data_IF_506725986876
#
_entry.id   IF_506725986876
#
_cell.length_a   1.000
_cell.length_b   1.000
_cell.length_c   1.000
_cell.angle_alpha   90.00
_cell.angle_beta   90.00
_cell.angle_gamma   90.00
#
_symmetry.space_group_name_H-M   'P 1'
#
loop_
_entity.id
_entity.type
_entity.pdbx_description
1 polymer ?
#
# COMPACT_ATOMS: atom_id res chain seq x y z
N UNK A 1 4.70 -35.82 6.27
CA UNK A 1 5.66 -34.74 5.40
C UNK A 1 7.14 -34.45 6.04
N UNK A 2 8.17 -34.04 5.54
CA UNK A 2 9.02 -33.30 6.43
C UNK A 2 8.74 -31.54 5.94
N UNK A 3 8.76 -31.31 6.55
CA UNK A 3 8.56 -29.31 6.31
C UNK A 3 10.09 -28.96 5.51
N UNK A 4 9.80 -29.07 4.77
CA UNK A 4 10.77 -28.19 3.70
C UNK A 4 10.87 -26.48 4.60
N UNK A 5 12.02 -26.24 5.52
CA UNK A 5 12.36 -25.11 6.27
C UNK A 5 12.66 -24.06 4.73
N UNK A 6 11.71 -23.32 4.52
CA UNK A 6 12.23 -22.31 3.92
C UNK A 6 13.52 -21.76 4.28
N UNK A 7 14.21 -21.34 3.22
CA UNK A 7 15.74 -21.06 3.29
C UNK A 7 15.52 -18.76 3.31
N UNK A 8 15.67 -18.74 4.73
CA UNK A 8 15.87 -16.98 5.08
C UNK A 8 16.31 -16.63 3.84
N UNK A 9 15.94 -15.61 3.75
CA UNK A 9 16.48 -14.44 2.79
C UNK A 9 17.44 -13.91 3.04
N UNK A 10 18.76 -13.62 2.32
CA UNK A 10 19.77 -13.01 2.94
C UNK A 10 20.13 -11.85 2.64
N UNK A 11 20.59 -10.33 3.32
CA UNK A 11 20.42 -9.33 3.04
C UNK A 11 20.25 -7.99 3.76
N UNK A 12 20.56 -7.00 3.43
CA UNK A 12 20.45 -5.69 4.40
C UNK A 12 18.69 -5.48 4.55
N UNK A 13 17.94 -5.03 5.61
CA UNK A 13 16.42 -5.14 5.66
C UNK A 13 15.84 -6.55 4.82
N UNK A 14 16.52 -7.38 4.75
CA UNK A 14 15.27 -8.95 4.38
C UNK A 14 14.27 -8.92 5.19
N UNK A 15 13.09 -9.43 5.11
CA UNK A 15 12.11 -9.60 6.06
C UNK A 15 12.57 -10.42 6.96
N UNK A 16 12.41 -10.58 8.33
CA UNK A 16 12.78 -10.84 9.40
C UNK A 16 12.35 -12.23 9.83
N UNK A 17 10.97 -12.51 8.89
CA UNK A 17 10.51 -13.86 9.19
C UNK A 17 9.90 -14.02 7.25
N UNK A 18 9.99 -15.77 6.72
CA UNK A 18 9.18 -15.61 5.89
C UNK A 18 7.65 -16.05 5.84
N UNK A 19 6.85 -15.69 5.42
CA UNK A 19 5.58 -16.04 5.20
C UNK A 19 5.52 -17.67 4.52
N UNK A 20 5.25 -18.53 5.72
CA UNK A 20 4.97 -19.37 5.12
C UNK A 20 3.78 -20.40 5.76
N UNK A 21 3.14 -20.06 6.14
CA UNK A 21 2.01 -20.35 6.94
C UNK A 21 0.04 -19.84 6.54
N UNK A 22 -0.02 -19.93 5.36
CA UNK A 22 -1.63 -19.39 4.93
C UNK A 22 -2.63 -20.03 5.96
N UNK A 23 -2.40 -19.17 6.93
CA UNK A 23 -3.73 -19.92 7.55
C UNK A 23 -5.39 -19.44 6.97
N UNK A 24 -6.18 -20.28 6.64
CA UNK A 24 -7.32 -19.88 6.24
C UNK A 24 -8.57 -18.95 6.56
N UNK A 25 -8.12 -18.53 7.86
CA UNK A 25 -8.70 -17.01 8.58
C UNK A 25 -8.15 -16.10 8.69
N UNK A 26 -6.90 -16.03 7.93
CA UNK A 26 -5.84 -14.96 7.40
C UNK A 26 -4.89 -13.97 6.45
N UNK A 27 -5.22 -13.06 5.60
CA UNK A 27 -5.58 -12.38 4.63
C UNK A 27 -3.99 -12.19 4.83
N UNK A 28 -2.93 -13.19 3.97
CA UNK A 28 -1.47 -13.37 4.19
C UNK A 28 -1.09 -12.84 2.54
N UNK A 29 -0.24 -12.78 1.86
CA UNK A 29 -0.22 -12.47 0.37
C UNK A 29 1.43 -11.42 0.90
N UNK A 30 1.89 -11.20 -0.65
CA UNK A 30 2.82 -9.84 -1.23
C UNK A 30 2.21 -9.35 -2.36
N UNK A 31 3.19 -8.49 -2.83
CA UNK A 31 3.48 -7.23 -4.37
C UNK A 31 4.90 -7.60 -4.22
N UNK A 32 5.63 -7.88 -5.67
CA UNK A 32 6.88 -6.95 -6.19
C UNK A 32 6.58 -6.70 -6.97
N UNK A 33 7.63 -5.38 -6.93
CA UNK A 33 7.88 -4.54 -7.96
C UNK A 33 8.89 -4.44 -7.96
N UNK A 34 9.60 -5.07 -8.66
CA UNK A 34 11.05 -4.95 -8.46
C UNK A 34 12.06 -3.79 -8.59
N UNK A 35 11.47 -2.63 -9.05
CA UNK A 35 12.33 -1.28 -8.19
C UNK A 35 12.00 -0.84 -7.38
N UNK A 36 11.05 -1.29 -6.57
CA UNK A 36 10.30 -0.72 -5.62
C UNK A 36 10.44 -1.79 -4.03
N UNK A 37 10.23 -2.86 -4.56
CA UNK A 37 10.25 -3.91 -3.36
C UNK A 37 11.32 -4.99 -3.49
N UNK A 38 12.93 -4.64 -3.03
CA UNK A 38 14.12 -5.89 -3.04
C UNK A 38 13.35 -7.20 -2.78
N UNK A 39 12.44 -7.11 -1.92
CA UNK A 39 11.96 -8.43 -1.68
C UNK A 39 10.37 -8.38 -1.61
N UNK A 40 9.15 -9.19 -1.84
CA UNK A 40 7.90 -8.89 -1.81
C UNK A 40 7.68 -8.21 -0.40
N UNK A 41 7.19 -7.11 -0.72
CA UNK A 41 6.10 -6.55 0.56
C UNK A 41 4.93 -7.76 0.73
N UNK A 42 5.29 -7.81 2.07
CA UNK A 42 4.44 -9.00 2.64
C UNK A 42 3.39 -8.43 3.06
N UNK A 43 2.22 -9.35 3.43
CA UNK A 43 0.90 -8.41 4.08
C UNK A 43 0.56 -9.56 5.09
N UNK A 44 0.20 -9.34 6.63
CA UNK A 44 -0.71 -10.31 7.22
C UNK A 44 -2.09 -9.84 7.42
N UNK A 45 -2.88 -8.62 7.18
CA UNK A 45 -3.52 -8.54 7.53
C UNK A 45 -3.87 -7.84 6.20
N UNK A 46 -5.65 -7.41 5.81
CA UNK A 46 -6.40 -6.72 5.17
C UNK A 46 -5.99 -5.19 4.93
N UNK A 47 -5.90 -4.37 6.03
CA UNK A 47 -4.60 -3.41 6.14
C UNK A 47 -4.01 -3.15 5.70
N UNK A 48 -2.75 -3.91 5.94
CA UNK A 48 -1.13 -4.37 5.47
C UNK A 48 -1.75 -4.14 3.68
N UNK A 49 -2.27 -5.02 3.20
CA UNK A 49 -2.53 -5.45 1.88
C UNK A 49 -3.01 -3.92 0.88
N UNK A 50 -3.62 -2.98 2.06
CA UNK A 50 -4.53 -1.78 1.21
C UNK A 50 -3.26 -0.83 1.07
N UNK A 51 -2.63 -0.73 2.03
CA UNK A 51 -1.59 -0.01 2.19
C UNK A 51 -0.14 -0.03 1.32
N UNK A 52 0.34 -1.45 0.78
CA UNK A 52 1.23 -1.65 -0.11
C UNK A 52 1.04 -0.58 -1.38
N UNK A 53 0.06 -1.09 -2.23
CA UNK A 53 0.09 -0.33 -3.45
C UNK A 53 -0.34 1.49 -3.08
N UNK A 54 -0.72 1.94 -1.89
CA UNK A 54 -0.52 3.16 -1.66
C UNK A 54 1.23 3.59 -1.46
N UNK A 55 1.48 2.67 -0.99
CA UNK A 55 2.81 3.08 -0.70
C UNK A 55 3.71 3.06 -2.39
N UNK A 56 3.41 2.01 -2.81
CA UNK A 56 4.27 1.97 -4.16
C UNK A 56 4.18 3.05 -4.97
N UNK A 57 2.64 3.82 -5.11
CA UNK A 57 2.29 4.84 -6.07
C UNK A 57 2.95 6.07 -5.39
N UNK A 58 3.54 6.40 -4.20
CA UNK A 58 4.18 7.37 -3.77
C UNK A 58 5.20 7.66 -4.60
N UNK A 59 5.27 9.19 -5.40
CA UNK A 59 6.70 9.76 -6.01
C UNK A 59 7.65 9.65 -4.97
N UNK A 60 8.08 9.99 -4.08
CA UNK A 60 8.78 9.90 -3.00
C UNK A 60 9.31 8.56 -2.26
N UNK A 61 8.89 7.69 -2.55
CA UNK A 61 9.20 6.58 -2.27
C UNK A 61 10.01 5.45 -2.93
N UNK A 62 11.20 5.26 -2.87
CA UNK A 62 12.51 4.66 -3.36
C UNK A 62 12.33 3.50 -3.17
N UNK A 63 11.78 2.68 -1.51
CA UNK A 63 11.82 0.96 -1.65
C UNK A 63 11.03 0.78 -0.28
N UNK A 64 10.09 -0.39 -0.41
CA UNK A 64 9.26 -0.95 0.50
C UNK A 64 10.19 -2.06 1.31
N UNK A 65 10.65 -2.09 2.17
CA UNK A 65 10.31 -3.57 3.09
C UNK A 65 9.31 -4.13 3.77
N UNK A 66 8.89 -5.30 4.06
CA UNK A 66 7.86 -5.54 5.30
C UNK A 66 9.06 -6.24 6.51
N UNK A 67 7.86 -6.28 7.40
CA UNK A 67 8.18 -7.22 8.56
C UNK A 67 9.88 -6.96 9.09
N UNK A 68 10.13 -5.62 9.43
CA UNK A 68 11.44 -4.96 10.11
C UNK A 68 11.64 -5.20 11.35
N UNK A 69 12.24 -6.21 11.76
CA UNK A 69 12.59 -6.40 13.35
C UNK A 69 13.56 -5.25 14.43
N UNK A 70 12.96 -5.12 14.92
CA UNK A 70 14.28 -3.54 15.55
C UNK A 70 13.62 -3.97 17.45
N UNK A 71 14.69 -3.53 17.83
CA UNK A 71 15.11 -3.92 19.22
C UNK A 71 14.52 -2.73 20.41
N UNK A 72 13.19 -2.71 21.25
CA UNK A 72 12.87 -1.35 22.15
C UNK A 72 13.06 -1.87 23.61
N UNK A 73 13.43 -0.83 24.47
CA UNK A 73 13.12 -0.88 25.97
C UNK A 73 11.36 -0.91 26.16
N UNK A 74 11.00 -1.53 26.98
CA UNK A 74 9.27 -1.25 27.86
C UNK A 74 9.22 -0.81 28.73
N UNK A 75 8.34 -0.59 29.43
CA UNK A 75 8.25 0.71 30.25
C UNK A 75 8.77 -0.09 31.53
N UNK A 76 9.38 -1.01 31.75
CA UNK A 76 10.02 -1.91 32.77
C UNK A 76 11.35 -1.85 32.76
N UNK A 77 12.28 -1.16 31.47
CA UNK A 77 13.64 -1.08 31.29
C UNK A 77 13.80 -2.94 30.66
N UNK A 78 13.08 -3.37 30.21
CA UNK A 78 13.22 -4.64 29.77
C UNK A 78 13.52 -4.57 28.07
N UNK A 79 14.49 -4.83 27.45
CA UNK A 79 14.50 -5.26 26.00
C UNK A 79 13.30 -5.89 25.43
N UNK A 80 12.87 -5.84 24.24
CA UNK A 80 11.36 -6.46 23.88
C UNK A 80 12.32 -6.51 21.92
N UNK A 81 11.67 -7.25 21.55
CA UNK A 81 11.87 -7.40 20.07
C UNK A 81 10.07 -6.69 19.40
N UNK A 82 10.31 -5.70 18.90
CA UNK A 82 9.32 -5.74 17.67
C UNK A 82 9.50 -5.46 16.35
N UNK A 83 8.48 -5.54 15.92
CA UNK A 83 8.12 -5.82 14.09
C UNK A 83 7.18 -4.80 13.60
N UNK A 84 8.05 -3.97 12.92
CA UNK A 84 7.46 -3.17 12.32
C UNK A 84 6.40 -3.31 10.96
N UNK A 85 5.56 -3.37 10.65
CA UNK A 85 4.72 -3.53 9.69
C UNK A 85 5.78 -3.73 7.89
N UNK A 86 5.95 -2.31 7.93
CA UNK A 86 6.95 -1.54 6.96
C UNK A 86 8.09 -0.91 7.69
N UNK A 87 8.98 -0.83 6.39
CA UNK A 87 10.03 -0.26 6.59
C UNK A 87 10.36 0.58 4.94
N UNK A 88 10.06 1.98 5.11
CA UNK A 88 9.95 2.72 4.07
C UNK A 88 11.53 3.69 3.72
N UNK A 89 11.98 3.54 3.16
CA UNK A 89 13.20 4.77 2.26
C UNK A 89 12.25 5.37 1.24
N UNK A 90 12.47 6.73 1.83
CA UNK A 90 11.57 7.94 0.90
C UNK A 90 13.06 8.71 1.19
N UNK A 91 13.25 10.17 0.12
CA UNK A 91 14.14 10.45 -0.10
C UNK A 91 15.92 10.19 0.42
N UNK A 92 16.00 10.86 1.78
CA UNK A 92 17.01 10.50 2.34
C UNK A 92 17.00 9.77 3.94
N UNK A 93 15.63 9.58 4.24
CA UNK A 93 15.13 9.07 5.61
C UNK A 93 14.36 7.59 4.91
N UNK A 94 14.49 7.26 6.38
CA UNK A 94 14.20 5.87 6.35
C UNK A 94 13.21 6.01 7.25
N UNK A 95 11.45 5.03 7.33
CA UNK A 95 10.87 5.24 7.91
C UNK A 95 10.24 3.77 8.60
N UNK A 96 10.05 3.98 9.94
CA UNK A 96 9.28 2.49 10.38
C UNK A 96 7.93 3.28 9.93
N UNK A 97 6.97 1.70 9.63
CA UNK A 97 5.49 2.03 9.74
C UNK A 97 5.13 1.16 10.15
N UNK A 98 3.77 1.15 11.03
CA UNK A 98 3.00 0.13 12.09
C UNK A 98 1.73 0.61 10.71
N UNK A 99 0.90 0.01 10.41
CA UNK A 99 -0.36 -0.14 10.31
C UNK A 99 -1.56 -0.99 11.65
N UNK A 100 -2.42 0.10 11.96
CA UNK A 100 -3.18 -0.21 13.14
C UNK A 100 -4.86 0.08 12.63
N UNK A 101 -5.50 -0.15 12.94
CA UNK A 101 -6.93 0.51 13.49
C UNK A 101 -6.85 1.43 14.29
N UNK A 102 -7.49 2.70 14.11
CA UNK A 102 -7.11 3.86 14.86
C UNK A 102 -8.09 3.37 16.40
N UNK A 103 -8.97 2.69 16.93
CA UNK A 103 -9.37 2.08 17.80
C UNK A 103 -8.27 1.19 18.36
N UNK A 104 -7.41 0.78 17.67
CA UNK A 104 -6.93 -0.59 18.32
C UNK A 104 -5.34 0.42 19.22
N UNK A 105 -4.89 1.28 18.20
CA UNK A 105 -3.85 2.17 18.65
C UNK A 105 -3.98 2.43 20.52
N UNK A 106 -5.51 3.51 20.41
CA UNK A 106 -5.87 3.93 21.64
C UNK A 106 -6.54 3.05 21.92
N UNK A 107 -6.50 1.53 22.24
CA UNK A 107 -7.16 1.09 23.20
C UNK A 107 -6.04 1.07 24.64
N UNK A 108 -6.70 0.89 26.00
CA UNK A 108 -6.19 1.43 27.04
C UNK A 108 -4.87 -0.01 26.95
N UNK A 109 -5.17 -0.89 26.42
CA UNK A 109 -4.21 -2.43 26.80
C UNK A 109 -2.61 -1.79 25.67
N UNK A 110 -3.33 -1.58 24.24
CA UNK A 110 -2.13 -1.38 23.65
C UNK A 110 -1.52 -0.06 23.18
N UNK A 111 -2.19 0.82 24.10
CA UNK A 111 -1.31 2.31 23.82
C UNK A 111 0.06 2.21 24.76
N UNK A 112 -0.10 1.70 26.02
CA UNK A 112 1.46 2.14 26.90
C UNK A 112 2.66 1.02 25.74
N UNK A 113 2.24 0.17 25.34
CA UNK A 113 3.23 -0.39 24.18
C UNK A 113 3.82 0.52 23.01
N UNK A 114 2.27 1.07 22.52
CA UNK A 114 3.07 1.73 21.29
C UNK A 114 3.25 3.06 21.91
N UNK A 115 3.29 3.35 23.13
CA UNK A 115 3.76 4.45 23.72
C UNK A 115 5.49 3.89 23.50
N UNK A 116 5.77 3.23 24.04
CA UNK A 116 7.18 2.61 25.00
C UNK A 116 7.84 2.26 23.81
N UNK A 117 7.47 1.94 22.45
CA UNK A 117 7.86 1.40 21.32
C UNK A 117 8.32 3.24 20.31
N UNK A 118 7.53 4.38 20.38
CA UNK A 118 7.26 5.41 19.74
C UNK A 118 8.48 6.43 20.57
N UNK A 119 8.47 5.74 22.17
CA UNK A 119 9.48 6.75 23.05
C UNK A 119 10.87 6.13 22.56
N UNK A 120 11.18 5.07 22.50
CA UNK A 120 12.35 4.52 22.20
C UNK A 120 13.01 4.86 20.96
N UNK A 121 12.01 5.03 20.04
CA UNK A 121 12.61 5.45 17.94
C UNK A 121 13.08 6.50 18.66
N UNK A 122 12.32 7.62 19.08
CA UNK A 122 12.56 8.82 18.82
C UNK A 122 13.84 9.39 19.12
N UNK A 123 14.45 8.75 20.75
CA UNK A 123 14.85 8.47 21.60
C UNK A 123 16.54 7.83 20.81
N UNK A 124 16.27 7.06 19.82
CA UNK A 124 17.21 6.68 19.05
C UNK A 124 17.50 6.94 18.10
N UNK A 125 16.86 8.44 17.42
CA UNK A 125 16.99 8.70 16.02
C UNK A 125 16.07 8.18 15.38
N UNK A 126 15.09 7.42 15.36
CA UNK A 126 14.89 5.93 14.41
C UNK A 126 13.52 7.33 14.08
N UNK A 127 13.00 7.08 12.85
CA UNK A 127 11.71 7.62 12.51
C UNK A 127 10.60 6.90 11.94
N UNK A 128 9.69 7.16 13.05
CA UNK A 128 8.32 5.84 13.39
C UNK A 128 7.12 6.95 13.05
N UNK A 129 6.18 6.12 12.43
CA UNK A 129 4.85 6.61 12.13
C UNK A 129 3.42 5.78 11.73
N UNK A 130 2.39 5.98 12.17
CA UNK A 130 1.44 5.42 12.10
C UNK A 130 0.35 5.32 10.72
N UNK A 131 -0.06 4.61 10.04
CA UNK A 131 -0.68 4.60 9.45
C UNK A 131 -1.99 3.80 9.67
N UNK A 132 -3.30 4.82 9.87
CA UNK A 132 -4.82 4.17 10.39
C UNK A 132 -5.71 4.02 8.94
N UNK A 133 -6.63 2.94 9.28
CA UNK A 133 -7.52 2.98 8.42
C UNK A 133 -8.52 3.93 7.90
N UNK A 134 -8.46 4.97 8.61
CA UNK A 134 -9.32 6.24 7.89
C UNK A 134 -8.02 7.07 6.92
N UNK A 135 -6.97 7.03 6.98
CA UNK A 135 -6.35 7.38 5.65
C UNK A 135 -6.31 6.12 4.16
N UNK A 136 -6.52 4.91 5.04
CA UNK A 136 -6.67 3.73 3.74
C UNK A 136 -8.21 3.72 2.90
N UNK A 137 -9.04 4.21 3.50
CA UNK A 137 -10.39 4.50 3.10
C UNK A 137 -10.96 6.06 2.62
N UNK A 138 -9.63 7.07 2.36
CA UNK A 138 -10.16 8.40 2.53
C UNK A 138 -10.40 8.33 1.05
N UNK A 139 -11.02 8.83 0.34
CA UNK A 139 -11.91 9.10 -0.74
C UNK A 139 -11.62 10.26 -1.27
N UNK A 140 -10.72 10.70 -2.59
CA UNK A 140 -11.06 9.56 -3.91
C UNK A 140 -9.40 8.92 -3.71
N UNK A 141 -8.98 9.39 -2.92
CA UNK A 141 -7.30 8.29 -2.82
C UNK A 141 -7.96 7.12 -2.98
N UNK A 142 -8.15 6.31 -1.94
CA UNK A 142 -8.60 5.01 -2.23
C UNK A 142 -9.27 4.53 -3.61
N UNK A 143 -9.99 5.05 -4.08
CA UNK A 143 -10.69 4.85 -5.66
C UNK A 143 -9.82 4.59 -6.53
N UNK A 144 -8.62 5.75 -6.36
CA UNK A 144 -7.47 6.18 -7.57
C UNK A 144 -6.63 4.78 -6.97
N UNK A 145 -6.39 4.55 -5.68
CA UNK A 145 -5.56 3.38 -5.61
C UNK A 145 -5.90 2.35 -5.87
N UNK A 146 -6.92 1.52 -5.99
CA UNK A 146 -7.77 0.76 -6.81
C UNK A 146 -7.37 0.31 -8.31
N UNK A 147 -7.83 1.35 -8.81
CA UNK A 147 -7.65 1.53 -10.50
C UNK A 147 -5.98 1.32 -10.51
N UNK A 148 -5.09 2.36 -9.54
CA UNK A 148 -3.53 2.11 -10.66
C UNK A 148 -2.74 0.84 -10.07
N UNK A 149 -3.20 0.24 -8.78
CA UNK A 149 -2.62 -0.83 -8.75
C UNK A 149 -2.87 -1.75 -9.32
N UNK A 150 -3.68 -2.11 -10.58
CA UNK A 150 -3.60 -3.04 -11.44
C UNK A 150 -2.77 -2.89 -12.53
N UNK A 151 -2.02 -1.60 -12.48
CA UNK A 151 -0.90 -0.85 -13.98
C UNK A 151 0.41 -0.98 -13.26
N UNK A 152 0.56 -1.33 -12.27
CA UNK A 152 1.87 -1.01 -11.28
C UNK A 152 2.65 -1.74 -11.79
N UNK A 153 2.35 -3.07 -12.14
CA UNK A 153 3.61 -4.01 -13.01
C UNK A 153 3.24 -4.16 -14.48
N UNK A 154 2.34 -3.48 -15.14
CA UNK A 154 1.79 -3.91 -16.49
C UNK A 154 3.34 -3.10 -17.36
N UNK A 155 3.67 -3.76 -18.29
CA UNK A 155 4.52 -3.65 -19.40
C UNK A 155 4.55 -2.19 -19.80
N UNK A 156 4.93 -1.58 -20.57
CA UNK A 156 5.35 -0.13 -21.17
C UNK A 156 5.76 0.11 -22.44
N UNK A 157 4.73 -0.14 -23.45
CA UNK A 157 6.19 -0.44 -24.49
C UNK A 157 7.47 1.45 -24.45
N UNK A 158 8.27 0.42 -24.84
CA UNK A 158 9.20 1.39 -24.82
C UNK A 158 9.90 2.67 -25.44
N UNK A 159 8.84 3.35 -26.87
CA UNK A 159 8.26 4.67 -26.76
C UNK A 159 7.47 5.33 -26.16
N UNK A 160 6.57 4.51 -25.51
CA UNK A 160 4.92 5.86 -24.98
C UNK A 160 5.16 6.74 -24.08
N UNK A 161 6.51 6.44 -23.48
CA UNK A 161 6.95 7.76 -22.74
C UNK A 161 7.45 8.73 -23.10
N UNK A 162 8.34 8.76 -24.90
CA UNK A 162 8.95 9.62 -25.46
C UNK A 162 7.57 10.17 -26.34
N UNK A 163 6.70 9.86 -26.64
CA UNK A 163 5.51 10.32 -27.08
C UNK A 163 5.01 11.20 -26.33
N UNK A 164 4.51 10.37 -25.18
CA UNK A 164 3.79 10.97 -23.78
C UNK A 164 4.42 12.27 -24.11
N UNK A 165 5.65 12.48 -23.70
CA UNK A 165 6.72 13.68 -23.07
C UNK A 165 6.56 14.72 -24.29
N UNK A 166 6.88 14.08 -25.29
CA UNK A 166 6.43 14.84 -27.09
C UNK A 166 5.27 15.69 -26.36
N UNK A 167 3.61 14.92 -26.59
CA UNK A 167 2.56 15.77 -26.50
C UNK A 167 2.81 16.90 -25.36
N UNK A 168 3.62 17.01 -24.23
CA UNK A 168 4.10 17.92 -22.68
C UNK A 168 4.24 18.99 -23.85
N UNK A 169 5.14 19.07 -24.52
CA UNK A 169 6.12 20.75 -24.69
C UNK A 169 5.24 21.78 -25.29
N UNK A 170 4.11 21.22 -25.66
CA UNK A 170 3.58 23.13 -25.70
C UNK A 170 2.28 23.44 -24.38
N UNK A 171 2.25 22.25 -23.98
CA UNK A 171 0.97 22.39 -22.66
C UNK A 171 1.69 21.52 -21.07
N UNK A 172 1.70 22.43 -20.39
CA UNK A 172 1.92 21.68 -18.80
C UNK A 172 0.77 20.89 -18.23
N UNK A 173 -0.06 20.75 -18.80
CA UNK A 173 -1.09 19.66 -18.43
C UNK A 173 -2.01 19.66 -19.60
N UNK A 174 -2.50 18.15 -19.85
CA UNK A 174 -3.33 17.39 -21.06
C UNK A 174 -4.61 16.56 -20.13
N UNK A 175 -5.38 16.58 -20.53
CA UNK A 175 -6.47 15.80 -20.51
C UNK A 175 -5.94 14.33 -20.64
N UNK A 176 -6.49 12.90 -19.68
CA UNK A 176 -6.27 11.67 -20.22
C UNK A 176 -6.60 11.58 -21.66
N UNK A 177 -8.08 12.15 -21.81
CA UNK A 177 -8.24 11.52 -23.55
C UNK A 177 -7.15 12.28 -24.32
N UNK A 178 -7.07 13.89 -24.52
CA UNK A 178 -6.27 14.75 -25.14
C UNK A 178 -4.92 13.90 -25.25
N UNK A 179 -4.19 13.06 -24.82
CA UNK A 179 -3.36 12.77 -24.10
C UNK A 179 -3.33 11.48 -24.89
N UNK A 180 -4.41 10.78 -24.81
CA UNK A 180 -4.70 9.31 -25.59
C UNK A 180 -4.86 9.40 -27.23
N UNK A 181 -5.38 10.59 -27.49
CA UNK A 181 -5.44 11.10 -29.14
C UNK A 181 -3.90 11.77 -29.49
N UNK A 182 -3.49 12.54 -28.37
CA UNK A 182 -2.13 13.55 -28.95
C UNK A 182 -0.97 12.56 -29.07
N UNK A 183 -0.39 11.75 -28.58
CA UNK A 183 0.47 10.73 -27.65
C UNK A 183 0.01 9.18 -28.78
N UNK A 184 -0.93 8.98 -29.45
CA UNK A 184 -1.10 8.23 -29.79
C UNK A 184 -1.22 6.54 -28.55
N UNK A 185 -2.11 6.95 -27.85
CA UNK A 185 -1.35 5.73 -26.64
C UNK A 185 -2.78 5.69 -25.82
N UNK A 186 -3.04 4.40 -25.45
CA UNK A 186 -4.34 3.50 -24.94
C UNK A 186 -4.32 3.85 -23.57
N UNK A 187 -5.47 4.01 -23.34
CA UNK A 187 -6.12 4.37 -21.89
C UNK A 187 -4.91 3.93 -20.67
N UNK A 188 -4.98 1.81 -21.04
CA UNK A 188 -3.82 1.41 -20.35
C UNK A 188 -2.48 1.78 -19.79
N UNK A 189 -1.99 2.21 -21.43
CA UNK A 189 -0.59 3.13 -21.28
C UNK A 189 -0.46 4.15 -20.40
N UNK A 190 -1.61 5.04 -20.19
CA UNK A 190 -1.41 6.17 -19.15
C UNK A 190 -1.74 5.85 -17.83
N UNK A 191 -2.73 5.12 -17.53
CA UNK A 191 -2.39 4.62 -16.50
C UNK A 191 -1.27 3.56 -15.83
N UNK A 192 -0.58 3.31 -16.97
CA UNK A 192 0.68 2.37 -16.35
C UNK A 192 1.63 3.37 -16.20
N UNK A 193 1.45 4.45 -17.06
CA UNK A 193 2.80 5.68 -17.23
C UNK A 193 2.04 6.30 -15.44
N UNK A 194 1.06 6.78 -15.14
CA UNK A 194 0.39 7.00 -13.98
C UNK A 194 1.44 6.06 -12.38
N UNK A 195 0.81 4.75 -12.15
CA UNK A 195 1.09 3.82 -11.73
C UNK A 195 2.71 3.72 -11.63
N UNK A 196 3.69 4.30 -12.55
CA UNK A 196 4.47 4.17 -12.59
C UNK A 196 5.74 5.27 -12.33
N UNK A 197 4.50 6.39 -11.60
CA UNK A 197 5.18 7.72 -11.63
C UNK A 197 5.81 8.33 -12.53
N UNK A 198 5.18 8.17 -13.66
CA UNK A 198 5.88 8.86 -14.77
C UNK A 198 5.29 9.73 -15.11
N UNK A 199 4.05 10.12 -14.95
CA UNK A 199 2.92 10.92 -15.14
C UNK A 199 2.15 11.42 -13.62
N UNK A 200 1.76 12.47 -13.14
CA UNK A 200 1.42 13.16 -12.09
C UNK A 200 -0.18 13.31 -12.36
N UNK A 201 -1.25 13.74 -11.53
CA UNK A 201 -2.33 14.17 -11.19
C UNK A 201 -2.80 14.63 -10.11
N UNK A 202 -3.76 15.37 -9.55
CA UNK A 202 -4.31 16.08 -8.04
C UNK A 202 -4.82 14.64 -7.81
N UNK A 203 -4.77 14.01 -6.64
CA UNK A 203 -4.72 13.21 -6.17
C UNK A 203 -5.99 13.66 -5.08
N UNK A 204 -6.17 14.64 -4.62
CA UNK A 204 -7.70 15.40 -4.44
C UNK A 204 -9.18 15.05 -5.18
N UNK A 205 -8.93 14.59 -6.01
CA UNK A 205 -10.11 14.52 -7.18
C UNK A 205 -9.95 12.73 -7.39
N UNK A 206 -11.25 12.54 -7.77
CA UNK A 206 -10.99 11.43 -8.66
C UNK A 206 -10.65 11.47 -10.05
N UNK A 207 -9.62 10.19 -10.11
CA UNK A 207 -8.84 9.90 -11.50
C UNK A 207 -10.29 9.66 -12.67
N UNK A 208 -10.52 10.37 -13.75
CA UNK A 208 -11.29 10.56 -14.49
C UNK A 208 -10.69 10.37 -15.63
N UNK A 209 -11.60 10.17 -17.19
CA UNK A 209 -11.18 10.54 -18.63
C UNK A 209 -10.49 12.08 -18.66
N UNK A 210 -11.20 13.11 -18.31
CA UNK A 210 -11.19 14.42 -18.10
C UNK A 210 -10.37 14.89 -16.92
N UNK A 211 -9.29 13.89 -15.85
CA UNK A 211 -8.92 14.28 -15.24
C UNK A 211 -7.12 14.97 -16.04
N UNK A 212 -7.02 16.02 -15.81
CA UNK A 212 -5.41 16.57 -16.12
C UNK A 212 -4.34 15.79 -15.35
N UNK A 213 -3.37 15.62 -16.72
CA UNK A 213 -2.08 14.57 -16.19
C UNK A 213 -1.46 15.38 -16.50
N UNK A 214 -0.18 15.46 -15.92
CA UNK A 214 1.03 16.22 -15.94
C UNK A 214 2.67 15.46 -15.98
N UNK A 215 3.52 15.98 -16.50
CA UNK A 215 4.63 15.92 -16.21
C UNK A 215 5.15 16.15 -14.73
N UNK A 216 6.23 15.23 -14.00
CA UNK A 216 6.14 15.47 -12.43
C UNK A 216 6.73 16.42 -12.01
N UNK A 217 5.91 16.98 -11.20
CA UNK A 217 6.64 18.14 -10.70
C UNK A 217 6.13 19.58 -11.45
N UNK A 218 5.45 19.29 -12.73
CA UNK A 218 5.05 20.61 -13.51
C UNK A 218 3.20 20.12 -14.17
N UNK A 219 2.18 20.92 -13.36
CA UNK A 219 2.27 21.31 -11.70
C UNK A 219 2.05 20.12 -10.70
N UNK A 220 1.74 19.01 -11.06
CA UNK A 220 1.15 18.17 -10.15
C UNK A 220 2.75 17.82 -9.57
N UNK A 221 2.58 17.51 -8.30
CA UNK A 221 3.72 16.70 -7.75
C UNK A 221 3.41 15.11 -7.78
N UNK A 222 2.36 14.77 -7.78
CA UNK A 222 1.73 12.95 -7.52
C UNK A 222 1.55 12.81 -5.77
N UNK A 223 1.71 11.46 -5.63
CA UNK A 223 1.22 11.03 -4.29
C UNK A 223 2.24 11.37 -3.43
N UNK A 224 2.83 11.74 -2.30
CA UNK A 224 3.95 12.11 -1.46
C UNK A 224 3.73 10.80 -0.31
N UNK A 225 4.07 10.36 0.56
CA UNK A 225 3.97 9.19 1.77
C UNK A 225 3.83 10.77 2.77
N UNK A 226 3.93 11.66 2.93
CA UNK A 226 3.20 12.98 4.24
C UNK A 226 1.92 13.16 3.58
N UNK A 227 1.61 13.11 2.11
CA UNK A 227 0.01 13.15 1.78
C UNK A 227 -0.56 12.04 2.35
N UNK A 228 -0.43 10.34 2.70
CA UNK A 228 -1.13 9.42 3.64
C UNK A 228 -1.27 9.80 4.77
N UNK A 229 -0.22 10.50 5.49
CA UNK A 229 -0.03 10.73 6.86
C UNK A 229 -1.05 11.79 7.47
N UNK A 230 -1.22 12.96 6.46
CA UNK A 230 -1.73 13.98 6.53
C UNK A 230 -3.49 14.01 6.24
N UNK A 231 -3.62 12.43 5.86
CA UNK A 231 -5.19 12.08 5.37
C UNK A 231 -6.13 12.00 6.33
N UNK A 232 -5.86 12.39 7.44
CA UNK A 232 -6.60 11.96 8.12
C UNK A 232 -6.93 13.15 9.28
N UNK A 233 -8.17 13.60 9.87
CA UNK A 233 -8.47 14.68 11.33
C UNK A 233 -7.13 14.29 12.36
N UNK A 234 -6.96 13.56 12.47
CA UNK A 234 -6.35 13.06 13.75
C UNK A 234 -4.97 12.63 13.48
N UNK A 235 -3.72 13.26 12.15
CA UNK A 235 -2.71 13.50 11.84
C UNK A 235 -2.06 14.07 13.31
N UNK A 236 -2.33 14.99 13.64
CA UNK A 236 -1.82 15.76 14.65
C UNK A 236 -1.44 14.53 15.89
N UNK A 237 -2.33 14.00 16.48
CA UNK A 237 -2.44 13.22 17.24
C UNK A 237 -1.84 11.50 16.98
N UNK A 238 -1.74 11.62 15.90
CA UNK A 238 -1.08 10.04 15.37
C UNK A 238 0.65 10.30 14.98
N UNK A 239 1.10 11.37 14.86
CA UNK A 239 2.40 12.34 15.00
C UNK A 239 2.92 11.99 16.09
N UNK A 240 1.60 12.97 17.21
CA UNK A 240 2.12 12.77 18.60
C UNK A 240 2.65 11.11 19.27
N UNK A 241 1.75 10.71 19.08
CA UNK A 241 1.50 9.11 19.74
C UNK A 241 2.94 8.43 18.97
N UNK A 242 4.09 8.30 17.50
CA UNK A 242 4.61 8.32 16.74
C UNK A 242 5.77 9.39 17.20
N UNK A 243 5.81 9.98 18.12
CA UNK A 243 7.11 10.87 18.65
C UNK A 243 7.16 10.59 20.65
N UNK A 244 6.29 9.12 20.69
CA UNK A 244 5.97 8.66 22.15
C UNK A 244 5.31 9.91 23.12
N UNK A 245 4.73 11.01 22.49
CA UNK A 245 3.95 11.55 23.24
C UNK A 245 2.54 11.20 23.49
N UNK A 246 1.97 11.00 24.52
CA UNK A 246 0.77 10.36 25.23
C UNK A 246 0.02 11.68 25.16
N UNK A 247 -1.42 11.36 24.96
CA UNK A 247 -2.84 12.90 24.72
C UNK A 247 -2.86 12.82 26.19
N UNK A 248 -3.06 14.24 26.45
CA UNK A 248 -3.16 14.90 27.76
C UNK A 248 -4.97 14.96 27.74
N UNK A 249 -5.57 14.45 26.47
CA UNK A 249 -6.91 14.79 26.37
C UNK A 249 -8.13 13.76 26.29
N UNK A 250 -8.58 13.32 27.11
CA UNK A 250 -8.97 11.77 27.61
C UNK A 250 -10.25 11.84 26.42
N UNK A 251 -10.64 12.97 26.56
CA UNK A 251 -12.22 13.17 25.71
C UNK A 251 -11.56 13.43 23.87
N UNK A 252 -10.53 13.87 23.80
CA UNK A 252 -10.24 13.48 22.17
C UNK A 252 -9.68 11.54 21.57
N UNK A 253 -9.23 11.32 22.93
CA UNK A 253 -9.66 9.46 22.56
C UNK A 253 -11.12 8.82 22.34
N UNK A 254 -11.97 9.68 23.35
CA UNK A 254 -13.58 9.16 22.95
C UNK A 254 -13.78 9.50 22.34
N UNK A 255 -13.93 10.74 21.46
CA UNK A 255 -14.48 11.45 20.02
C UNK A 255 -13.96 10.65 19.17
N UNK A 256 -12.37 9.46 18.99
CA UNK A 256 -11.68 9.14 18.28
C UNK A 256 -12.34 7.48 18.08
N UNK A 257 -12.74 7.40 18.91
CA UNK A 257 -13.38 5.53 19.52
C UNK A 257 -15.10 5.97 18.87
N UNK A 258 -15.23 6.90 19.46
CA UNK A 258 -16.83 6.78 19.02
C UNK A 258 -17.53 6.94 17.77
N UNK A 259 -16.60 7.63 17.11
CA UNK A 259 -16.69 7.70 15.30
C UNK A 259 -16.69 6.68 14.45
N UNK A 260 -15.97 5.61 14.91
CA UNK A 260 -16.45 4.49 14.30
C UNK A 260 -17.26 3.38 14.07
N UNK A 261 -18.57 3.51 15.32
CA UNK A 261 -19.79 2.73 14.96
C UNK A 261 -19.97 2.46 14.10
N UNK A 262 -19.75 3.65 12.98
CA UNK A 262 -20.76 3.33 11.23
C UNK A 262 -20.00 2.33 10.47
N UNK A 263 -18.61 2.01 10.46
CA UNK A 263 -18.12 1.27 9.42
C UNK A 263 -18.73 -0.43 10.23
N UNK A 264 -18.16 -1.24 9.14
CA UNK A 264 -18.46 -2.38 9.55
C UNK A 264 -16.45 -3.04 9.00
N UNK A 265 -16.01 -3.75 10.55
CA UNK A 265 -14.61 -4.31 9.91
C UNK A 265 -14.35 -4.94 8.96
N UNK A 266 -13.24 -4.58 8.31
CA UNK A 266 -12.82 -5.28 7.65
C UNK A 266 -12.86 -6.89 7.41
N UNK A 267 -13.82 -7.57 6.38
CA UNK A 267 -13.52 -8.98 6.51
C UNK A 267 -13.12 -9.40 5.78
N UNK A 268 -12.56 -10.84 5.54
CA UNK A 268 -11.43 -11.50 4.27
C UNK A 268 -12.96 -11.26 3.30
N UNK A 269 -14.35 -11.17 3.22
CA UNK A 269 -15.12 -11.41 2.15
C UNK A 269 -15.55 -9.90 1.81
N UNK A 270 -15.33 -8.81 2.40
CA UNK A 270 -15.72 -7.66 1.79
C UNK A 270 -14.53 -7.34 0.80
N UNK A 271 -13.67 -8.02 -0.39
CA UNK A 271 -12.67 -7.60 -0.60
C UNK A 271 -12.91 -8.59 -2.00
N UNK A 272 -12.98 -8.10 -3.01
CA UNK A 272 -13.29 -8.35 -4.71
C UNK A 272 -11.55 -7.96 -5.13
N UNK A 273 -10.64 -8.43 -5.57
CA UNK A 273 -9.67 -8.23 -6.72
C UNK A 273 -8.51 -9.02 -6.18
N UNK A 274 -7.80 -9.62 -7.19
CA UNK A 274 -6.64 -10.21 -6.93
C UNK A 274 -5.31 -9.11 -7.95
N UNK A 275 -3.97 -9.30 -7.74
CA UNK A 275 -2.80 -8.87 -8.44
C UNK A 275 -2.53 -9.33 -9.55
N UNK A 276 -3.49 -9.34 -10.76
CA UNK A 276 -3.61 -9.69 -11.89
C UNK A 276 -2.19 -9.60 -12.62
N UNK A 277 -1.65 -10.36 -13.07
CA UNK A 277 -0.28 -10.27 -13.84
C UNK A 277 -0.56 -10.11 -15.42
N UNK A 278 -1.78 -10.17 -15.21
CA UNK A 278 -2.16 -9.26 -17.23
C UNK A 278 -2.82 -8.10 -17.08
N UNK A 279 -2.74 -6.70 -17.80
CA UNK A 279 -3.30 -6.21 -18.22
C UNK A 279 -4.76 -6.18 -17.89
N UNK A 280 -5.36 -5.15 -17.56
CA UNK A 280 -6.19 -5.26 -17.11
C UNK A 280 -7.62 -4.91 -17.89
N UNK A 281 -7.10 -3.91 -18.79
CA UNK A 281 -7.86 -3.13 -20.33
C UNK A 281 -7.21 -3.39 -21.44
N UNK A 282 -6.54 -4.95 -21.87
CA UNK A 282 -6.44 -5.21 -22.86
C UNK A 282 -7.33 -5.97 -23.82
N UNK A 283 -7.20 -6.13 -25.07
CA UNK A 283 -8.27 -6.83 -25.51
C UNK A 283 -8.33 -8.65 -25.36
N UNK A 284 -9.15 -8.58 -24.59
CA UNK A 284 -9.30 -10.55 -24.28
C UNK A 284 -9.09 -11.38 -25.43
N UNK A 285 -8.64 -12.28 -25.57
CA UNK A 285 -8.61 -13.03 -26.84
C UNK A 285 -9.85 -14.10 -26.38
N UNK A 286 -10.55 -14.83 -27.39
CA UNK A 286 -11.91 -15.67 -27.70
C UNK A 286 -11.57 -16.59 -26.58
N UNK A 287 -10.85 -16.80 -26.29
CA UNK A 287 -10.11 -18.12 -25.27
C UNK A 287 -10.24 -17.78 -23.79
N UNK A 288 -10.27 -16.69 -23.63
CA UNK A 288 -9.96 -15.68 -22.36
C UNK A 288 -12.00 -14.91 -22.32
N UNK A 289 -12.14 -14.48 -23.06
CA UNK A 289 -13.70 -14.07 -23.30
C UNK A 289 -15.07 -15.13 -22.81
N UNK A 290 -14.01 -16.42 -22.85
CA UNK A 290 -15.18 -17.93 -22.46
C UNK A 290 -15.41 -17.24 -21.10
N UNK A 291 -17.03 -17.43 -20.35
CA UNK A 291 -17.10 -17.31 -18.61
C UNK A 291 -16.82 -17.97 -17.72
N UNK A 292 -15.41 -17.53 -17.89
CA UNK A 292 -14.90 -17.89 -16.32
C UNK A 292 -15.71 -18.14 -15.28
N UNK A 293 -15.77 -19.40 -15.20
CA UNK A 293 -16.60 -19.79 -13.91
C UNK A 293 -16.67 -18.87 -13.07
N UNK A 294 -17.49 -18.67 -12.07
CA UNK A 294 -16.59 -17.68 -10.58
C UNK A 294 -15.98 -18.67 -9.66
N UNK A 295 -15.49 -19.58 -9.91
CA UNK A 295 -14.44 -20.35 -8.75
C UNK A 295 -13.17 -20.32 -9.75
N UNK A 296 -13.15 -20.02 -10.94
CA UNK A 296 -12.02 -20.06 -11.46
C UNK A 296 -11.75 -18.44 -11.38
N UNK A 297 -12.17 -17.36 -10.95
CA UNK A 297 -11.75 -15.90 -11.13
C UNK A 297 -11.21 -16.21 -9.22
N UNK A 298 -11.27 -17.40 -8.76
CA UNK A 298 -10.68 -17.60 -7.64
C UNK A 298 -8.99 -17.80 -7.67
N UNK A 299 -8.44 -17.38 -7.67
CA UNK A 299 -7.04 -17.43 -7.68
C UNK A 299 -6.57 -18.40 -6.20
N UNK A 300 -7.31 -19.64 -5.84
CA UNK A 300 -6.87 -20.43 -4.83
C UNK A 300 -7.34 -20.16 -3.66
N UNK A 301 -8.78 -20.04 -2.99
CA UNK A 301 -8.99 -20.28 -1.92
C UNK A 301 -8.12 -21.56 -1.28
N UNK A 302 -7.84 -21.14 -0.26
CA UNK A 302 -7.05 -22.32 0.93
C UNK A 302 -8.07 -23.79 1.17
N UNK A 303 -8.16 -24.46 0.97
CA UNK A 303 -9.08 -25.83 1.53
C UNK A 303 -9.54 -26.34 -0.03
N UNK A 304 -8.88 -26.44 -1.29
CA UNK A 304 -9.54 -27.49 -2.41
C UNK A 304 -8.58 -28.43 -2.77
N UNK A 305 -8.29 -29.48 -1.80
CA UNK A 305 -7.62 -30.82 -2.46
C UNK A 305 -8.51 -31.48 -3.67
N UNK A 306 -8.31 -30.97 -4.79
CA UNK A 306 -8.75 -31.85 -6.00
C UNK A 306 -7.65 -33.26 -6.41
N UNK A 307 -7.96 -34.33 -5.12
CA UNK A 307 -8.07 -35.32 -5.93
C UNK A 307 -7.99 -35.87 -7.67
N UNK A 308 -7.41 -36.35 -8.52
CA UNK A 308 -7.87 -36.58 -9.89
C UNK A 308 -9.16 -37.33 -9.38
N UNK A 309 -10.22 -37.54 -10.15
CA UNK A 309 -11.01 -38.91 -10.18
C UNK A 309 -10.24 -39.25 -11.19
N UNK A 310 -9.70 -40.28 -11.98
CA UNK A 310 -9.66 -40.94 -12.48
C UNK A 310 -10.27 -41.84 -12.00
N UNK A 311 -11.36 -42.51 -13.06
CA UNK A 311 -12.15 -43.88 -13.93
C UNK A 311 -10.63 -44.79 -14.29
#
# INVERSE_FOLDING_TARGET
MKKRRARKLEGHNAPSRQLVEVSPHRTTGGLLVEELTPYPAEYESAYEKLVIPRLLLCRDIKRVYSQQARSYFDQDGVERQYTADFLVEHGNIETLIEIKPLEFLFHPEHLPTYLAIAKHFQKTGQAFAFIVDEQLFSEPQRTNTNLLMRYLTSPLPSEALARVVEAFQREQTVAVTELCDAASCSLAEVYTLIAQRRLCFDWSYKLTKSSLLSLPDQPFKGLFLGDIFRATRHGDLLAALALGRGTANQYRLEITTTWRQTRPPLTPWNFVGGFSKATPLRDLGEAELSPRKSWERRDRAPGQATQPNNA
#
